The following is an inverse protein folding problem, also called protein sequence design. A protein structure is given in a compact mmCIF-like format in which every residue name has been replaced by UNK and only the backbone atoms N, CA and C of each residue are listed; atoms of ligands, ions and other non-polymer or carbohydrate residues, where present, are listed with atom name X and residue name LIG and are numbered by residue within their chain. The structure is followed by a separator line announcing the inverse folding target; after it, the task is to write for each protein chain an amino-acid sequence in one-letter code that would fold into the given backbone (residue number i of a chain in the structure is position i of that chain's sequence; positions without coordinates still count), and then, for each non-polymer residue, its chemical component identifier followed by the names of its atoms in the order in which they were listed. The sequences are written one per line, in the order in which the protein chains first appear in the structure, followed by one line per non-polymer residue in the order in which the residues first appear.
data_IF_019217740610
#
_entry.id   IF_019217740610
#
_cell.length_a   1.000
_cell.length_b   1.000
_cell.length_c   1.000
_cell.angle_alpha   90.00
_cell.angle_beta   90.00
_cell.angle_gamma   90.00
#
_symmetry.space_group_name_H-M   'P 1'
#
loop_
_entity.id
_entity.type
_entity.pdbx_description
1 polymer ?
#
# COMPACT_ATOMS: atom_id res chain seq x y z
N UNK A 1 6.08 -1.70 -17.81
CA UNK A 1 5.15 -1.97 -16.98
C UNK A 1 4.10 -2.51 -17.89
N UNK A 2 3.56 -3.65 -17.75
CA UNK A 2 2.43 -3.73 -17.95
C UNK A 2 1.24 -3.02 -18.45
N UNK A 3 0.65 -2.55 -19.45
CA UNK A 3 -0.58 -1.73 -19.55
C UNK A 3 -1.45 -2.65 -20.27
N UNK A 4 -2.17 -2.71 -19.26
CA UNK A 4 -3.90 -3.64 -19.79
C UNK A 4 -4.33 -3.25 -20.94
N UNK A 5 -4.59 -4.25 -21.62
CA UNK A 5 -5.61 -4.01 -23.47
C UNK A 5 -6.51 -2.49 -23.24
N UNK A 6 -6.62 -1.73 -23.90
CA UNK A 6 -7.38 -0.61 -24.28
C UNK A 6 -8.52 -1.22 -24.69
N UNK A 7 -9.89 -1.61 -24.37
CA UNK A 7 -11.25 -1.98 -24.91
C UNK A 7 -11.32 -0.96 -26.05
N UNK A 8 -10.92 0.02 -25.77
CA UNK A 8 -11.31 1.60 -26.76
C UNK A 8 -11.08 1.70 -27.89
N UNK A 9 -10.08 1.03 -28.70
CA UNK A 9 -10.35 0.05 -29.95
C UNK A 9 -11.02 -1.18 -30.50
N UNK A 10 -11.48 -1.87 -29.73
CA UNK A 10 -12.33 -2.76 -30.31
C UNK A 10 -13.45 -2.77 -30.20
N UNK A 11 -14.68 -2.90 -31.40
CA UNK A 11 -15.77 -3.11 -31.38
C UNK A 11 -15.95 -4.28 -31.66
N UNK A 12 -16.36 -5.26 -30.93
CA UNK A 12 -16.51 -7.07 -31.26
C UNK A 12 -17.98 -6.77 -31.63
N UNK A 13 -18.22 -7.11 -32.68
CA UNK A 13 -19.71 -7.41 -33.25
C UNK A 13 -20.03 -8.60 -33.18
N UNK A 14 -19.75 -9.37 -32.16
CA UNK A 14 -20.69 -10.64 -31.94
C UNK A 14 -19.91 -11.04 -30.62
N UNK A 15 -21.01 -11.66 -29.68
CA UNK A 15 -20.87 -12.24 -28.15
C UNK A 15 -19.40 -13.23 -28.62
N UNK A 16 -19.29 -13.78 -29.25
CA UNK A 16 -17.92 -14.74 -29.16
C UNK A 16 -16.27 -13.85 -29.32
N UNK A 17 -16.76 -13.11 -29.61
CA UNK A 17 -15.25 -12.30 -29.49
C UNK A 17 -15.32 -11.08 -28.35
N UNK A 18 -15.88 -11.07 -27.71
CA UNK A 18 -16.34 -10.49 -26.36
C UNK A 18 -15.44 -11.35 -25.52
N UNK A 19 -15.68 -12.55 -25.61
CA UNK A 19 -15.48 -13.82 -25.05
C UNK A 19 -13.81 -13.43 -25.25
N UNK A 20 -13.28 -13.37 -26.50
CA UNK A 20 -11.84 -13.76 -26.50
C UNK A 20 -11.43 -13.06 -26.20
N UNK A 21 -11.92 -11.43 -26.00
CA UNK A 21 -11.06 -10.20 -25.50
C UNK A 21 -11.10 -10.25 -23.75
N UNK A 22 -12.40 -11.05 -22.97
CA UNK A 22 -12.25 -11.42 -21.54
C UNK A 22 -11.00 -12.37 -21.40
N UNK A 23 -10.81 -13.13 -21.86
CA UNK A 23 -9.78 -14.10 -21.81
C UNK A 23 -8.41 -13.52 -21.72
N UNK A 24 -7.63 -12.58 -22.76
CA UNK A 24 -6.60 -11.92 -22.62
C UNK A 24 -6.51 -11.00 -21.83
N UNK A 25 -7.79 -10.45 -21.42
CA UNK A 25 -7.34 -9.61 -19.97
C UNK A 25 -7.42 -10.32 -18.81
N UNK A 26 -7.90 -11.28 -18.86
CA UNK A 26 -7.90 -12.38 -17.53
C UNK A 26 -6.05 -13.07 -17.30
N UNK A 27 -5.65 -13.02 -18.49
CA UNK A 27 -4.24 -13.40 -18.75
C UNK A 27 -3.21 -12.42 -18.31
N UNK A 28 -3.58 -11.33 -18.59
CA UNK A 28 -2.80 -9.56 -18.61
C UNK A 28 -3.35 -9.73 -17.32
N UNK A 29 -4.21 -10.00 -17.03
CA UNK A 29 -4.33 -9.46 -15.18
C UNK A 29 -3.80 -10.45 -14.33
N UNK A 30 -4.12 -11.83 -14.51
CA UNK A 30 -3.20 -12.67 -13.84
C UNK A 30 -1.39 -12.71 -13.66
N UNK A 31 -1.16 -12.14 -14.88
CA UNK A 31 0.47 -12.06 -14.92
C UNK A 31 0.82 -11.23 -14.85
N UNK A 32 0.19 -10.04 -14.54
CA UNK A 32 0.03 -8.35 -14.02
C UNK A 32 -0.08 -8.66 -12.08
N UNK A 33 -0.75 -9.90 -11.95
CA UNK A 33 -0.76 -9.71 -9.99
C UNK A 33 -0.13 -11.17 -9.47
N UNK A 34 0.85 -11.71 -10.44
CA UNK A 34 1.40 -13.24 -10.13
C UNK A 34 1.80 -12.80 -8.66
N UNK A 35 2.89 -12.00 -8.49
CA UNK A 35 3.49 -11.34 -7.38
C UNK A 35 2.40 -11.71 -6.12
N UNK A 36 1.26 -10.78 -6.34
CA UNK A 36 0.61 -10.71 -5.24
C UNK A 36 0.02 -12.19 -4.88
N UNK A 37 -0.25 -13.07 -6.08
CA UNK A 37 -0.69 -14.33 -5.91
C UNK A 37 0.15 -15.47 -5.15
N UNK A 38 1.53 -15.04 -5.27
CA UNK A 38 2.25 -15.59 -4.97
C UNK A 38 2.26 -15.71 -3.29
N UNK A 39 2.17 -14.23 -2.73
CA UNK A 39 2.31 -13.80 -1.38
C UNK A 39 0.81 -14.07 -0.89
N UNK A 40 -0.46 -14.53 -1.19
CA UNK A 40 -1.44 -14.88 -0.67
C UNK A 40 -1.64 -15.44 0.78
N UNK A 41 -0.84 -16.54 0.72
CA UNK A 41 -0.80 -17.30 2.37
C UNK A 41 -0.54 -16.15 3.03
N UNK A 42 0.50 -15.82 2.78
CA UNK A 42 1.13 -14.79 3.85
C UNK A 42 -0.05 -13.72 4.03
N UNK A 43 -0.35 -13.17 3.19
CA UNK A 43 -1.80 -12.44 3.01
C UNK A 43 -2.95 -12.63 3.83
N UNK A 44 -3.17 -13.94 3.78
CA UNK A 44 -4.44 -14.45 4.40
C UNK A 44 -3.57 -15.10 5.92
N UNK A 45 -2.77 -15.31 6.56
CA UNK A 45 -2.43 -15.24 7.73
C UNK A 45 -2.21 -14.33 8.80
N UNK A 46 -2.18 -12.69 7.76
CA UNK A 46 -1.81 -11.11 8.18
C UNK A 46 -3.79 -11.42 8.06
N UNK A 47 -4.37 -11.52 7.71
CA UNK A 47 -5.76 -11.13 7.11
C UNK A 47 -7.06 -11.74 8.12
N UNK A 48 -6.56 -13.06 8.31
CA UNK A 48 -7.74 -13.78 8.75
C UNK A 48 -6.98 -15.14 9.52
N UNK A 49 -6.18 -14.89 10.41
CA UNK A 49 -5.12 -15.74 11.34
C UNK A 49 -5.88 -16.73 11.64
N UNK A 50 -6.92 -16.89 12.37
CA UNK A 50 -7.88 -17.48 13.37
C UNK A 50 -8.71 -18.57 12.13
N UNK A 51 -8.50 -18.37 10.84
CA UNK A 51 -9.61 -18.84 9.94
C UNK A 51 -8.62 -19.67 8.79
N UNK A 52 -6.86 -19.41 9.07
CA UNK A 52 -6.09 -20.85 8.30
C UNK A 52 -5.51 -21.95 8.61
N UNK A 53 -6.02 -22.70 7.80
CA UNK A 53 -5.86 -24.43 7.78
C UNK A 53 -4.50 -24.43 8.06
N UNK A 54 -3.82 -25.04 9.59
CA UNK A 54 -2.19 -25.02 9.49
C UNK A 54 -1.71 -26.04 8.27
N UNK A 55 -2.60 -26.92 7.71
CA UNK A 55 -2.24 -27.60 6.76
C UNK A 55 -1.78 -26.68 5.35
N UNK A 56 -2.32 -26.01 5.26
CA UNK A 56 -2.63 -24.97 3.45
C UNK A 56 -1.18 -23.90 3.93
N UNK A 57 -0.49 -23.98 5.25
CA UNK A 57 0.46 -22.77 5.28
C UNK A 57 1.83 -23.53 5.46
N UNK A 58 2.82 -22.98 4.83
CA UNK A 58 4.37 -23.35 4.56
C UNK A 58 4.89 -23.96 5.62
N UNK A 59 5.58 -25.15 5.70
CA UNK A 59 6.41 -25.41 7.51
C UNK A 59 6.74 -24.66 8.06
N UNK A 60 7.36 -23.51 7.16
CA UNK A 60 8.77 -22.55 8.06
C UNK A 60 7.55 -21.67 8.42
N UNK A 61 6.58 -21.11 8.39
CA UNK A 61 4.84 -20.30 9.07
C UNK A 61 3.90 -20.86 9.80
N UNK A 62 3.75 -22.76 9.51
CA UNK A 62 3.00 -23.58 10.34
C UNK A 62 2.92 -23.29 11.74
N UNK A 63 4.28 -22.83 12.66
CA UNK A 63 4.20 -22.88 13.99
C UNK A 63 3.84 -21.64 14.52
N UNK A 64 4.42 -20.46 13.82
CA UNK A 64 3.50 -18.97 14.04
C UNK A 64 2.29 -19.06 13.89
N UNK A 65 1.41 -19.90 13.25
CA UNK A 65 0.28 -19.57 12.91
C UNK A 65 -0.60 -20.57 14.11
N UNK A 66 -0.37 -21.74 14.16
CA UNK A 66 -1.07 -22.67 15.37
C UNK A 66 -0.91 -21.83 16.79
N UNK A 67 0.74 -21.92 17.00
CA UNK A 67 0.61 -21.36 18.42
C UNK A 67 -0.36 -20.11 19.12
N UNK A 68 -0.39 -18.95 18.17
CA UNK A 68 -1.46 -17.81 18.66
C UNK A 68 -3.24 -18.86 18.29
N UNK A 69 -3.42 -19.83 17.61
CA UNK A 69 -4.56 -20.21 17.15
C UNK A 69 -5.14 -21.12 18.43
N UNK A 70 -4.25 -21.68 19.31
CA UNK A 70 -4.15 -22.36 20.38
C UNK A 70 -4.61 -21.60 21.68
N UNK A 71 -4.30 -19.87 21.45
CA UNK A 71 -4.82 -19.19 22.16
C UNK A 71 -6.40 -18.38 22.52
N UNK A 72 -7.25 -19.03 23.32
CA UNK A 72 -8.53 -18.40 23.17
C UNK A 72 -8.40 -17.10 23.91
N UNK A 73 -7.90 -16.61 24.20
CA UNK A 73 -7.83 -15.13 24.91
C UNK A 73 -7.20 -14.31 23.29
N UNK A 74 -6.27 -14.81 22.69
CA UNK A 74 -5.40 -14.27 21.46
C UNK A 74 -6.86 -14.28 20.58
N UNK A 75 -7.47 -15.42 20.35
CA UNK A 75 -8.95 -15.48 19.22
C UNK A 75 -9.71 -14.22 19.98
N UNK A 76 -9.76 -14.50 21.37
CA UNK A 76 -11.31 -13.19 21.32
C UNK A 76 -10.73 -11.85 21.58
N UNK A 77 -9.34 -11.47 21.86
CA UNK A 77 -8.93 -10.29 21.45
C UNK A 77 -9.05 -9.72 19.50
N UNK A 78 -8.83 -10.71 19.11
CA UNK A 78 -8.57 -10.51 17.52
C UNK A 78 -10.26 -10.18 16.92
N UNK A 79 -11.09 -11.04 17.34
CA UNK A 79 -12.38 -10.69 17.41
C UNK A 79 -13.25 -9.32 17.68
N UNK A 80 -12.46 -8.78 18.61
CA UNK A 80 -12.73 -7.76 19.27
C UNK A 80 -11.60 -6.40 18.89
N UNK A 81 -10.85 -6.40 18.83
CA UNK A 81 -9.86 -5.81 18.37
C UNK A 81 -10.16 -5.11 16.80
N UNK A 82 -9.79 -4.02 16.22
CA UNK A 82 -9.14 -3.84 14.85
C UNK A 82 -8.19 -4.70 14.63
N UNK A 83 -8.05 -5.08 13.49
CA UNK A 83 -6.75 -5.77 13.01
C UNK A 83 -5.38 -5.47 13.20
N UNK A 84 -5.29 -4.27 13.15
CA UNK A 84 -4.29 -3.41 13.36
C UNK A 84 -4.04 -3.39 14.83
N UNK A 85 -4.88 -2.80 15.87
CA UNK A 85 -4.51 -2.61 17.65
C UNK A 85 -4.59 -4.16 17.64
N UNK A 86 -5.13 -4.97 17.30
CA UNK A 86 -4.56 -6.87 17.45
C UNK A 86 -3.14 -6.75 17.46
N UNK A 87 -2.50 -6.70 16.29
CA UNK A 87 -0.84 -7.19 16.03
C UNK A 87 -0.14 -6.06 16.81
N UNK A 88 -0.89 -5.00 17.66
CA UNK A 88 -0.09 -4.57 17.85
C UNK A 88 0.27 -4.50 19.51
N UNK A 89 -1.13 -4.52 20.02
CA UNK A 89 -1.29 -4.53 21.60
C UNK A 89 -1.43 -6.25 21.84
N UNK A 90 -1.65 -7.22 21.02
CA UNK A 90 -1.59 -8.52 21.75
C UNK A 90 -0.43 -9.58 20.79
N UNK A 91 -0.01 -9.31 19.86
CA UNK A 91 1.32 -10.24 19.58
C UNK A 91 2.85 -9.39 19.83
N UNK A 92 3.42 -10.09 21.03
CA UNK A 92 4.78 -9.47 21.50
C UNK A 92 5.84 -10.03 20.42
N UNK A 93 6.44 -9.25 20.69
CA UNK A 93 7.57 -9.66 19.91
C UNK A 93 8.64 -11.01 20.47
N UNK A 94 8.29 -10.95 21.87
CA UNK A 94 8.90 -12.33 22.20
C UNK A 94 8.47 -13.72 21.99
N UNK A 95 7.02 -13.26 22.40
CA UNK A 95 6.16 -14.79 21.55
C UNK A 95 6.25 -14.81 20.54
N UNK A 96 6.03 -13.97 19.46
CA UNK A 96 5.66 -14.19 18.41
C UNK A 96 6.43 -13.48 16.93
N UNK A 97 7.98 -13.55 16.93
CA UNK A 97 8.89 -12.68 16.32
C UNK A 97 8.58 -12.75 14.88
N UNK A 98 8.57 -14.22 14.88
CA UNK A 98 7.80 -14.40 13.12
C UNK A 98 6.53 -13.81 12.74
N UNK A 99 5.36 -14.07 13.56
CA UNK A 99 4.27 -13.40 13.34
C UNK A 99 4.20 -11.84 13.14
N UNK A 100 4.97 -11.34 14.34
CA UNK A 100 5.10 -9.74 14.17
C UNK A 100 5.85 -9.57 12.74
N UNK A 101 6.54 -9.75 12.65
CA UNK A 101 7.50 -9.36 11.21
C UNK A 101 6.33 -9.31 10.15
N UNK A 102 5.96 -10.35 10.06
CA UNK A 102 4.84 -10.74 8.73
C UNK A 102 4.02 -9.30 8.87
N UNK A 103 3.19 -8.98 10.58
CA UNK A 103 2.07 -8.24 10.39
C UNK A 103 2.67 -6.77 10.11
N UNK A 104 3.67 -6.69 10.85
CA UNK A 104 4.29 -5.54 10.11
C UNK A 104 4.45 -5.35 8.68
N UNK A 105 5.31 -6.05 8.25
CA UNK A 105 5.25 -6.28 6.72
C UNK A 105 4.22 -5.73 5.63
N UNK A 106 3.04 -6.81 5.88
CA UNK A 106 1.87 -6.15 5.60
C UNK A 106 1.22 -4.64 5.82
N UNK A 107 0.83 -4.57 7.10
CA UNK A 107 0.59 -3.22 7.29
C UNK A 107 1.19 -2.09 6.67
N UNK A 108 2.21 -2.63 6.88
CA UNK A 108 3.62 -1.13 6.19
C UNK A 108 2.83 -1.21 3.82
N UNK A 109 2.54 -2.08 3.50
CA UNK A 109 2.25 -2.26 2.06
C UNK A 109 0.92 -1.33 2.35
N UNK A 110 -0.37 -1.73 2.80
CA UNK A 110 -1.32 -0.76 2.83
C UNK A 110 -1.35 0.85 3.41
N UNK A 111 -0.38 0.93 4.28
CA UNK A 111 -0.17 2.18 4.63
C UNK A 111 0.86 3.28 3.36
N UNK A 112 1.47 2.43 3.11
CA UNK A 112 2.57 2.83 1.58
C UNK A 112 1.98 3.32 0.72
N UNK A 113 0.94 2.13 -0.02
CA UNK A 113 0.33 2.33 -0.80
C UNK A 113 -0.70 3.98 -1.00
N UNK A 114 -1.55 4.08 0.86
CA UNK A 114 -2.33 5.39 0.98
C UNK A 114 -1.28 6.78 0.24
N UNK A 115 -0.07 6.43 1.32
CA UNK A 115 1.06 7.29 1.44
C UNK A 115 1.05 8.09 -0.02
N UNK A 116 1.22 7.01 -1.18
CA UNK A 116 1.80 6.73 -2.21
C UNK A 116 0.78 7.52 -2.73
N UNK A 117 -0.78 7.29 -2.67
CA UNK A 117 -2.05 8.07 -3.28
C UNK A 117 -2.45 9.50 -3.17
N UNK A 118 -1.87 9.84 -1.94
CA UNK A 118 -1.77 11.42 -1.24
C UNK A 118 -0.98 11.89 -1.78
N UNK A 119 0.25 11.35 -1.83
CA UNK A 119 1.42 11.80 -2.68
C UNK A 119 1.46 12.17 -4.02
N UNK A 120 0.53 11.48 -4.83
CA UNK A 120 0.28 11.54 -6.60
C UNK A 120 -0.82 13.02 -6.16
N UNK A 121 -1.69 12.89 -5.43
CA UNK A 121 -2.75 13.84 -4.97
C UNK A 121 -2.49 15.27 -5.16
N UNK A 122 -1.41 15.52 -4.18
CA UNK A 122 -0.50 16.37 -3.79
C UNK A 122 0.39 17.00 -5.41
N UNK A 123 0.65 15.96 -5.88
CA UNK A 123 1.43 16.11 -7.09
C UNK A 123 0.65 16.57 -8.37
N UNK A 124 0.08 15.78 -7.91
CA UNK A 124 -1.46 16.81 -9.46
C UNK A 124 -1.72 18.08 -9.14
N UNK A 125 -1.91 18.55 -7.68
CA UNK A 125 -2.82 19.46 -6.96
C UNK A 125 -1.57 20.59 -7.64
N UNK A 126 -0.27 20.21 -7.32
CA UNK A 126 0.99 21.32 -7.33
C UNK A 126 1.24 21.48 -8.88
N UNK A 127 1.31 20.35 -9.26
CA UNK A 127 1.21 20.85 -10.98
C UNK A 127 0.14 21.53 -11.82
N UNK A 128 -1.15 21.62 -11.21
CA UNK A 128 -2.11 21.82 -11.53
C UNK A 128 -2.06 23.38 -11.32
N UNK A 129 -1.71 23.81 -9.94
CA UNK A 129 -1.48 25.33 -9.66
C UNK A 129 -0.30 26.41 -10.10
N UNK A 130 0.74 25.03 -9.74
CA UNK A 130 2.51 25.88 -10.56
C UNK A 130 2.66 25.50 -11.58
N UNK A 131 1.49 25.40 -12.66
CA UNK A 131 2.35 24.86 -14.01
C UNK A 131 3.47 25.80 -14.71
N UNK A 132 3.22 26.95 -14.27
CA UNK A 132 4.46 28.25 -14.99
C UNK A 132 5.81 27.85 -14.12
N UNK A 133 6.14 27.38 -13.33
CA UNK A 133 7.19 27.40 -12.28
C UNK A 133 7.71 26.32 -11.95
N UNK A 134 6.96 25.17 -12.22
CA UNK A 134 7.39 23.56 -12.13
C UNK A 134 8.43 23.49 -12.94
N UNK A 135 10.09 23.18 -12.98
CA UNK A 135 10.80 23.11 -13.51
C UNK A 135 11.09 21.40 -13.27
N UNK A 136 11.98 20.53 -13.74
CA UNK A 136 12.66 19.19 -13.43
C UNK A 136 13.34 19.62 -12.19
N UNK A 137 14.34 20.71 -12.17
CA UNK A 137 15.50 21.14 -11.20
C UNK A 137 14.59 21.51 -9.59
N UNK A 138 13.47 21.73 -10.18
CA UNK A 138 12.52 22.05 -8.61
C UNK A 138 11.51 21.04 -8.06
N UNK A 139 11.30 20.52 -9.31
CA UNK A 139 10.33 19.30 -8.72
C UNK A 139 10.19 18.89 -7.16
N UNK A 140 11.76 18.28 -6.92
CA UNK A 140 11.80 17.51 -5.96
C UNK A 140 12.01 18.25 -4.53
N UNK A 141 11.90 19.68 -4.68
CA UNK A 141 12.24 20.47 -3.59
C UNK A 141 11.11 20.41 -3.37
N UNK A 142 9.82 21.23 -4.33
CA UNK A 142 8.22 21.76 -4.35
C UNK A 142 7.46 20.28 -3.30
N UNK A 143 7.62 18.87 -3.46
CA UNK A 143 7.17 18.01 -3.38
C UNK A 143 7.56 17.61 -1.87
N UNK A 144 9.36 17.57 -1.44
CA UNK A 144 9.51 17.45 -0.25
C UNK A 144 8.63 18.67 0.39
N UNK A 145 8.40 19.80 0.04
CA UNK A 145 8.06 20.49 1.08
C UNK A 145 6.09 20.21 1.03
N UNK A 146 5.59 20.56 0.09
CA UNK A 146 4.16 20.09 -0.06
C UNK A 146 3.74 18.27 0.76
N UNK A 147 4.68 17.55 0.98
CA UNK A 147 4.89 16.30 1.44
C UNK A 147 5.54 16.30 2.88
N UNK A 148 5.43 17.16 3.49
CA UNK A 148 5.82 17.58 4.59
C UNK A 148 5.25 17.79 5.82
N UNK A 149 5.58 17.19 7.14
CA UNK A 149 4.26 17.62 8.06
C UNK A 149 4.74 18.31 8.73
N UNK A 150 6.40 18.99 8.46
CA UNK A 150 7.18 20.07 9.27
C UNK A 150 6.50 20.88 8.93
N UNK A 151 6.20 22.15 9.98
CA UNK A 151 5.65 23.48 9.51
C UNK A 151 6.93 24.63 8.71
N UNK A 152 6.07 25.19 8.20
CA UNK A 152 7.88 26.32 7.31
C UNK A 152 7.54 27.27 8.13
N UNK A 153 8.68 27.05 8.80
CA UNK A 153 8.99 28.85 9.79
C UNK A 153 9.30 30.49 9.35
N UNK A 154 7.87 30.05 8.38
CA UNK A 154 7.65 31.53 7.51
C UNK A 154 8.26 32.43 8.14
N UNK A 155 7.99 33.11 9.04
CA UNK A 155 8.81 34.07 9.40
C UNK A 155 9.79 34.19 9.95
N UNK A 156 10.54 33.34 10.15
CA UNK A 156 12.06 33.12 10.13
C UNK A 156 12.64 33.61 8.85
N UNK A 157 12.19 32.68 7.24
CA UNK A 157 12.09 32.81 6.48
C UNK A 157 12.32 34.30 5.67
N UNK A 158 10.87 34.62 6.33
CA UNK A 158 10.76 36.22 5.94
C UNK A 158 11.78 37.33 6.45
N UNK A 159 12.68 37.10 7.41
CA UNK A 159 13.49 38.27 7.80
C UNK A 159 14.74 37.76 7.66
N UNK A 160 15.23 36.20 7.16
CA UNK A 160 16.37 36.28 6.45
C UNK A 160 16.40 36.52 4.52
N UNK A 161 15.21 36.67 4.27
CA UNK A 161 15.39 37.30 2.49
C UNK A 161 15.27 38.54 2.45
N UNK A 162 16.72 39.42 2.51
CA UNK A 162 16.89 40.47 2.21
C UNK A 162 15.44 40.81 0.98
N UNK A 163 14.92 41.95 1.28
CA UNK A 163 14.07 42.46 0.27
C UNK A 163 14.91 43.45 -0.27
N UNK A 164 14.51 42.95 -1.87
CA UNK A 164 15.50 43.80 -2.93
C UNK A 164 14.10 45.17 -2.82
N UNK A 165 15.26 46.07 -2.48
CA UNK A 165 14.15 47.41 -2.76
C UNK A 165 13.94 47.85 -3.93
N UNK A 166 12.86 47.74 -4.81
CA UNK A 166 12.17 48.35 -5.89
C UNK A 166 12.91 49.77 -6.30
N UNK A 167 13.90 49.95 -7.34
CA UNK A 167 13.91 51.34 -7.58
C UNK A 167 13.04 52.50 -8.08
#
# INVERSE_FOLDING_TARGET
MVRFPTLEGQKPSMTLECAGECVKLIEAFNERFKDVKSKQVELNIFATLFNVEPPDVPNKLQHAVIQPQSNDELEARYNNLPLFEFYKCSISNEEFPTLRILALKYASVFGTTYCCEQFFSKLTIAKSQLRSRLTNANLEKQLRVATSSVPAHITRLATEKQLQPSH
#
